data_IF_158041857915
#
_entry.id   IF_158041857915
#
_cell.length_a   1.000
_cell.length_b   1.000
_cell.length_c   1.000
_cell.angle_alpha   90.00
_cell.angle_beta   90.00
_cell.angle_gamma   90.00
#
_symmetry.space_group_name_H-M   'P 1'
#
loop_
_entity.id
_entity.type
_entity.pdbx_description
1 polymer ?
#
# COMPACT_ATOMS: atom_id res chain seq x y z
N UNK A 1 19.65 -6.63 11.14
CA UNK A 1 18.80 -7.96 11.04
C UNK A 1 17.97 -8.31 12.04
N UNK A 2 16.58 -8.18 12.17
CA UNK A 2 15.68 -8.83 13.20
C UNK A 2 14.61 -8.94 12.90
N UNK A 3 14.07 -10.04 13.21
CA UNK A 3 13.26 -10.86 13.06
C UNK A 3 11.65 -10.29 13.92
N UNK A 4 10.49 -10.27 14.15
CA UNK A 4 9.84 -9.98 14.75
C UNK A 4 9.03 -10.42 16.09
N UNK A 5 9.06 -9.50 17.41
CA UNK A 5 8.39 -10.54 18.51
C UNK A 5 7.01 -11.30 18.25
N UNK A 6 7.12 -12.27 18.56
CA UNK A 6 5.88 -13.34 18.32
C UNK A 6 4.82 -12.84 19.18
N UNK A 7 3.76 -12.47 19.30
CA UNK A 7 2.67 -12.20 20.08
C UNK A 7 1.69 -12.95 19.65
N UNK A 8 1.38 -14.28 21.04
CA UNK A 8 0.08 -15.02 20.82
C UNK A 8 -1.16 -14.52 21.04
N UNK A 9 -2.11 -14.52 19.98
CA UNK A 9 -3.18 -14.04 20.13
C UNK A 9 -4.05 -15.04 19.03
N UNK A 10 -4.96 -16.18 19.36
CA UNK A 10 -5.67 -16.65 18.44
C UNK A 10 -6.78 -15.74 18.11
N UNK A 11 -5.78 -15.11 16.53
CA UNK A 11 -6.78 -14.36 15.44
C UNK A 11 -6.12 -14.80 14.28
N UNK A 12 -6.97 -15.36 13.76
CA UNK A 12 -6.44 -15.27 11.46
C UNK A 12 -5.62 -14.03 11.71
N UNK A 13 -4.27 -14.04 10.86
CA UNK A 13 -3.47 -12.87 10.92
C UNK A 13 -4.56 -12.32 9.44
N UNK A 14 -4.62 -11.26 9.71
CA UNK A 14 -5.32 -9.98 8.76
C UNK A 14 -3.72 -9.29 8.08
N UNK A 15 -3.57 -9.04 6.96
CA UNK A 15 -2.48 -8.32 6.45
C UNK A 15 -3.21 -7.34 5.56
N UNK A 16 -2.66 -6.25 5.49
CA UNK A 16 -2.92 -4.84 4.50
C UNK A 16 -1.58 -4.62 3.94
N UNK A 17 -2.11 -4.30 3.00
CA UNK A 17 -0.68 -4.00 1.81
C UNK A 17 -1.53 -2.69 1.18
N UNK A 18 -0.66 -0.89 0.69
CA UNK A 18 -0.36 -0.91 -0.32
C UNK A 18 -0.02 -1.10 -1.29
N UNK A 19 -0.88 -1.71 -2.61
CA UNK A 19 0.07 -1.52 -3.66
C UNK A 19 -0.10 -0.44 -4.51
N UNK A 20 1.08 0.19 -4.64
CA UNK A 20 1.53 1.37 -5.70
C UNK A 20 1.01 1.17 -7.27
N UNK A 21 0.14 2.19 -7.71
CA UNK A 21 -0.19 1.77 -8.64
C UNK A 21 0.64 1.76 -9.95
N UNK A 22 2.00 2.36 -9.81
CA UNK A 22 2.80 2.07 -11.32
C UNK A 22 3.36 0.87 -10.92
N UNK A 23 3.10 -0.33 -9.70
CA UNK A 23 2.92 -1.58 -10.04
C UNK A 23 2.51 -2.55 -11.18
N UNK A 24 1.30 -1.77 -11.52
CA UNK A 24 0.39 -2.66 -12.70
C UNK A 24 0.98 -2.08 -14.00
N UNK A 25 2.12 -1.83 -14.06
CA UNK A 25 2.58 -1.62 -15.06
C UNK A 25 3.93 -1.43 -15.06
N UNK A 26 4.52 -2.81 -15.03
CA UNK A 26 5.79 -3.44 -15.23
C UNK A 26 6.04 -2.64 -16.41
N UNK A 27 7.20 -2.05 -17.06
CA UNK A 27 7.72 -1.32 -17.93
C UNK A 27 7.60 -1.87 -19.28
N UNK A 28 7.51 -3.46 -19.55
CA UNK A 28 7.10 -4.31 -20.36
C UNK A 28 6.27 -5.27 -20.04
N UNK A 29 5.61 -6.12 -21.61
CA UNK A 29 4.52 -6.55 -21.01
C UNK A 29 4.77 -8.31 -20.86
N UNK A 30 6.16 -8.67 -20.83
CA UNK A 30 6.72 -9.86 -20.21
C UNK A 30 6.67 -9.64 -18.62
N UNK A 31 7.17 -9.02 -18.56
CA UNK A 31 7.36 -8.25 -16.46
C UNK A 31 6.25 -8.04 -16.18
N UNK A 32 4.90 -7.58 -16.80
CA UNK A 32 3.83 -7.24 -16.20
C UNK A 32 2.96 -8.98 -16.19
N UNK A 33 3.04 -9.63 -17.18
CA UNK A 33 2.85 -11.00 -17.14
C UNK A 33 3.19 -11.65 -15.97
N UNK A 34 4.56 -11.83 -15.73
CA UNK A 34 5.31 -12.36 -14.89
C UNK A 34 4.67 -12.26 -13.06
N UNK A 35 5.06 -10.47 -13.00
CA UNK A 35 4.50 -9.79 -11.85
C UNK A 35 3.29 -10.89 -11.74
N UNK A 36 2.13 -10.32 -12.46
CA UNK A 36 0.84 -10.75 -11.94
C UNK A 36 0.60 -12.40 -11.89
N UNK A 37 1.39 -13.30 -12.67
CA UNK A 37 1.65 -14.19 -12.30
C UNK A 37 1.54 -14.86 -11.20
N UNK A 38 3.15 -14.29 -10.46
CA UNK A 38 3.42 -14.27 -9.28
C UNK A 38 2.57 -13.58 -8.37
N UNK A 39 1.67 -12.59 -7.88
CA UNK A 39 0.76 -12.43 -7.37
C UNK A 39 -0.26 -13.04 -7.05
N UNK A 40 -0.78 -13.60 -8.14
CA UNK A 40 -2.06 -14.52 -7.92
C UNK A 40 -1.69 -15.97 -7.53
N UNK A 41 -0.16 -16.39 -7.70
CA UNK A 41 0.62 -17.40 -6.33
C UNK A 41 0.67 -16.80 -5.59
N UNK A 42 0.86 -15.95 -4.77
CA UNK A 42 0.64 -15.52 -3.44
C UNK A 42 -0.74 -15.54 -3.05
N UNK A 43 -1.43 -14.84 -3.51
CA UNK A 43 -2.79 -14.58 -3.32
C UNK A 43 -3.25 -16.59 -3.31
N UNK A 44 -3.25 -17.19 -3.35
CA UNK A 44 -3.33 -18.66 -3.80
C UNK A 44 -3.05 -19.38 -2.35
N UNK A 45 -1.64 -18.82 -1.68
CA UNK A 45 -0.81 -19.78 -1.55
C UNK A 45 -1.51 -18.45 0.25
N UNK A 46 -1.62 -17.95 0.30
CA UNK A 46 -2.01 -16.81 1.78
C UNK A 46 -3.21 -17.68 1.88
N UNK A 47 -4.43 -17.38 1.14
CA UNK A 47 -5.64 -18.26 1.27
C UNK A 47 -5.65 -19.95 1.73
N UNK A 48 -4.84 -20.35 1.34
CA UNK A 48 -4.91 -21.43 1.72
C UNK A 48 -3.62 -21.88 2.85
N UNK A 49 -4.01 -21.04 3.52
CA UNK A 49 -3.02 -21.06 4.69
C UNK A 49 -4.04 -19.99 5.65
N UNK A 50 -5.35 -20.19 5.14
CA UNK A 50 -6.66 -19.45 5.88
C UNK A 50 -6.17 -17.96 6.83
N UNK A 51 -5.13 -16.88 5.58
CA UNK A 51 -4.61 -15.90 5.85
C UNK A 51 -5.43 -14.77 5.45
N UNK A 52 -6.02 -13.79 5.66
CA UNK A 52 -6.52 -12.90 5.49
C UNK A 52 -5.82 -11.56 5.00
N UNK A 53 -6.26 -10.52 3.53
CA UNK A 53 -5.38 -9.86 3.07
C UNK A 53 -6.65 -8.57 2.45
N UNK A 54 -6.03 -7.43 3.08
CA UNK A 54 -6.73 -5.91 2.39
C UNK A 54 -5.71 -5.33 1.59
N UNK A 55 -5.99 -5.36 0.10
CA UNK A 55 -5.35 -4.95 -0.76
C UNK A 55 -5.80 -3.36 -1.21
N UNK A 56 -4.90 -2.56 -1.01
CA UNK A 56 -5.41 -1.18 -1.46
C UNK A 56 -4.59 -0.36 -2.52
N UNK A 57 -5.42 -0.63 -3.77
CA UNK A 57 -4.45 -0.42 -5.10
C UNK A 57 -4.36 0.99 -5.23
N UNK A 58 -2.95 1.59 -5.77
CA UNK A 58 -2.88 2.82 -6.56
C UNK A 58 -3.27 3.24 -7.67
N UNK A 59 -3.97 4.69 -8.18
CA UNK A 59 -4.71 5.04 -9.54
C UNK A 59 -3.22 5.09 -10.70
N UNK A 60 -1.89 4.86 -10.41
CA UNK A 60 -0.91 4.96 -11.35
C UNK A 60 -1.26 5.61 -12.67
N UNK A 61 -0.80 5.51 -13.72
CA UNK A 61 -1.08 6.23 -14.95
C UNK A 61 -2.62 6.06 -15.30
N UNK A 62 -3.63 5.38 -15.19
CA UNK A 62 -4.66 5.83 -15.41
C UNK A 62 -5.24 6.87 -14.40
N UNK A 63 -4.87 6.86 -13.19
CA UNK A 63 -5.55 8.48 -12.30
C UNK A 63 -4.18 9.36 -13.01
N UNK A 64 -3.37 9.30 -13.36
CA UNK A 64 -2.45 10.47 -13.88
C UNK A 64 -3.05 10.88 -15.33
N UNK A 65 -3.39 9.72 -16.22
CA UNK A 65 -3.75 10.48 -17.30
C UNK A 65 -5.15 11.29 -17.32
N UNK A 66 -6.28 10.88 -16.42
CA UNK A 66 -7.54 11.19 -16.07
C UNK A 66 -7.19 12.59 -15.21
N UNK A 67 -6.53 12.52 -14.47
CA UNK A 67 -6.24 14.17 -13.67
C UNK A 67 -5.83 14.97 -14.44
N UNK A 68 -4.81 14.68 -15.78
CA UNK A 68 -4.06 15.31 -16.59
C UNK A 68 -4.96 16.22 -17.36
N UNK A 69 -6.24 15.33 -17.98
CA UNK A 69 -6.79 15.31 -19.14
C UNK A 69 -8.02 16.16 -18.10
N UNK A 70 -8.34 16.25 -17.21
CA UNK A 70 -9.27 16.78 -16.41
C UNK A 70 -9.46 18.28 -15.60
N UNK A 71 -7.56 18.60 -15.38
CA UNK A 71 -7.19 19.46 -14.99
C UNK A 71 -7.15 20.76 -15.86
N UNK A 72 -7.33 20.36 -17.50
CA UNK A 72 -7.42 21.18 -18.30
C UNK A 72 -9.21 22.14 -18.34
N UNK A 73 -9.67 21.56 -17.39
CA UNK A 73 -11.11 22.56 -17.48
C UNK A 73 -11.16 22.69 -15.68
N UNK A 74 -10.61 21.78 -15.13
CA UNK A 74 -11.46 21.50 -13.45
C UNK A 74 -9.63 21.99 -12.74
N UNK A 75 -10.17 23.45 -12.30
CA UNK A 75 -9.22 23.59 -10.70
C UNK A 75 -9.61 23.53 -9.83
N UNK A 76 -10.81 22.69 -9.26
CA UNK A 76 -10.73 22.29 -8.04
C UNK A 76 -10.39 20.70 -7.83
N UNK A 77 -9.02 20.90 -6.71
CA UNK A 77 -8.43 19.96 -6.36
C UNK A 77 -9.04 18.70 -5.81
N UNK A 78 -10.49 19.01 -5.09
CA UNK A 78 -11.28 17.58 -4.59
C UNK A 78 -11.53 17.25 -5.72
N UNK A 79 -12.65 17.77 -6.75
CA UNK A 79 -12.71 17.30 -8.13
C UNK A 79 -11.89 16.69 -8.94
N UNK A 80 -10.57 16.49 -9.29
CA UNK A 80 -9.64 16.37 -9.27
C UNK A 80 -8.58 14.57 -8.56
N UNK A 81 -9.22 15.10 -7.15
CA UNK A 81 -8.76 13.66 -6.26
C UNK A 81 -10.28 12.55 -6.64
N UNK A 82 -11.18 13.37 -6.87
CA UNK A 82 -12.23 12.07 -7.40
C UNK A 82 -12.18 11.31 -8.64
N UNK A 83 -11.40 11.73 -9.41
CA UNK A 83 -10.94 11.07 -11.01
C UNK A 83 -10.03 10.37 -10.83
N UNK A 84 -8.83 10.72 -9.79
CA UNK A 84 -7.96 9.45 -9.05
C UNK A 84 -8.60 8.71 -8.13
N UNK A 85 -9.57 9.02 -7.71
CA UNK A 85 -10.38 7.82 -6.93
C UNK A 85 -10.83 6.85 -7.91
N UNK A 86 -11.31 7.36 -8.69
CA UNK A 86 -12.49 5.96 -9.45
C UNK A 86 -11.14 5.14 -10.63
N UNK A 87 -9.90 5.88 -10.71
CA UNK A 87 -8.95 5.35 -11.39
C UNK A 87 -8.38 3.77 -10.80
N UNK A 88 -8.44 4.48 -9.41
CA UNK A 88 -7.91 3.65 -8.06
C UNK A 88 -8.57 2.59 -7.96
N UNK A 89 -9.94 2.42 -8.45
CA UNK A 89 -11.33 1.75 -8.06
C UNK A 89 -11.04 0.97 -9.26
N UNK A 90 -10.70 1.34 -10.57
CA UNK A 90 -10.44 0.66 -12.00
C UNK A 90 -9.39 -0.36 -11.76
N UNK A 91 -8.24 -0.27 -10.94
CA UNK A 91 -7.52 -1.04 -10.97
C UNK A 91 -7.40 -1.96 -9.83
N UNK A 92 -8.01 -1.67 -8.86
CA UNK A 92 -8.88 -2.55 -7.98
C UNK A 92 -9.83 -3.82 -8.60
N UNK A 93 -10.81 -3.05 -9.08
CA UNK A 93 -11.69 -3.88 -10.01
C UNK A 93 -11.00 -5.05 -10.71
N UNK A 94 -9.65 -4.84 -11.67
CA UNK A 94 -8.70 -5.74 -12.26
C UNK A 94 -8.65 -6.55 -11.60
N UNK A 95 -7.42 -6.33 -10.31
CA UNK A 95 -6.78 -7.65 -9.28
C UNK A 95 -8.26 -8.18 -9.15
N UNK A 96 -9.24 -7.59 -8.43
CA UNK A 96 -10.51 -8.40 -8.07
C UNK A 96 -10.98 -9.70 -8.90
N UNK A 97 -10.76 -8.94 -9.96
CA UNK A 97 -11.32 -9.96 -11.32
C UNK A 97 -10.13 -11.18 -11.63
N UNK A 98 -8.84 -10.95 -11.58
CA UNK A 98 -7.98 -11.62 -11.87
C UNK A 98 -7.96 -12.46 -10.46
N UNK A 99 -8.36 -12.17 -9.68
CA UNK A 99 -8.02 -12.81 -8.44
C UNK A 99 -9.26 -14.10 -8.21
N UNK A 100 -10.67 -13.59 -8.68
CA UNK A 100 -11.82 -14.34 -9.06
C UNK A 100 -11.59 -15.28 -10.01
N UNK A 101 -10.72 -15.06 -11.31
CA UNK A 101 -10.93 -16.27 -12.27
C UNK A 101 -10.23 -17.32 -11.80
N UNK A 102 -8.99 -17.00 -10.81
CA UNK A 102 -8.51 -18.26 -10.50
C UNK A 102 -9.20 -19.19 -9.12
N UNK A 103 -10.05 -18.06 -8.97
CA UNK A 103 -10.84 -19.25 -7.97
C UNK A 103 -10.52 -19.12 -6.24
N UNK A 104 -10.09 -17.89 -5.74
CA UNK A 104 -9.89 -17.03 -4.97
C UNK A 104 -11.10 -17.04 -4.40
N UNK A 105 -10.99 -17.29 -2.82
CA UNK A 105 -12.11 -16.75 -2.12
C UNK A 105 -12.00 -14.36 -1.77
N UNK A 106 -12.55 -14.21 -3.05
CA UNK A 106 -12.30 -12.31 -2.69
C UNK A 106 -13.82 -11.70 -2.83
N UNK A 107 -13.82 -10.83 -1.55
CA UNK A 107 -15.06 -10.12 -1.76
C UNK A 107 -15.76 -9.52 -3.10
N UNK A 108 -16.91 -9.99 -2.97
CA UNK A 108 -17.66 -9.94 -4.44
C UNK A 108 -17.85 -8.37 -4.66
N UNK A 109 -17.66 -7.32 -3.93
CA UNK A 109 -17.47 -5.59 -4.33
C UNK A 109 -16.40 -5.36 -3.87
N UNK A 110 -16.26 -4.21 -5.07
CA UNK A 110 -14.88 -3.72 -4.24
C UNK A 110 -15.10 -2.25 -3.59
N UNK A 111 -14.96 -2.30 -2.08
CA UNK A 111 -15.76 -1.34 -0.95
C UNK A 111 -15.18 0.06 -1.26
N UNK A 112 -15.74 1.17 -0.65
CA UNK A 112 -15.73 2.16 -1.25
C UNK A 112 -15.00 2.95 0.33
N UNK A 113 -15.26 2.24 1.43
CA UNK A 113 -15.13 2.87 2.54
C UNK A 113 -14.05 1.58 3.38
N UNK A 114 -13.52 1.94 4.07
CA UNK A 114 -12.26 1.33 5.21
C UNK A 114 -13.66 0.47 6.08
N UNK A 115 -14.60 1.22 6.66
CA UNK A 115 -15.67 0.46 7.47
C UNK A 115 -16.20 -1.33 6.60
N UNK A 116 -16.68 -0.65 5.13
CA UNK A 116 -16.99 -1.15 4.31
C UNK A 116 -15.55 -2.59 4.18
N UNK A 117 -14.38 -2.09 3.53
CA UNK A 117 -13.65 -3.26 3.31
C UNK A 117 -13.57 -4.12 4.49
N UNK A 118 -13.51 -3.43 5.87
CA UNK A 118 -13.32 -4.30 6.89
C UNK A 118 -14.75 -5.49 7.09
N UNK A 119 -15.50 -4.94 7.03
CA UNK A 119 -16.53 -6.11 7.15
C UNK A 119 -16.50 -7.33 6.15
N UNK A 120 -15.92 -6.70 4.94
CA UNK A 120 -16.13 -7.89 4.14
C UNK A 120 -14.25 -8.65 4.55
N UNK A 121 -13.61 -8.45 5.13
CA UNK A 121 -12.54 -9.08 5.65
C UNK A 121 -12.83 -9.89 6.83
N UNK A 122 -14.08 -9.70 7.71
CA UNK A 122 -14.34 -10.77 8.34
C UNK A 122 -15.41 -12.24 7.66
N UNK A 123 -15.27 -11.84 6.47
CA UNK A 123 -16.13 -12.84 5.15
C UNK A 123 -15.26 -13.76 4.29
N UNK A 124 -14.41 -12.56 3.53
CA UNK A 124 -13.88 -13.13 2.75
C UNK A 124 -11.71 -13.69 3.07
N UNK A 125 -11.49 -14.20 2.55
CA UNK A 125 -9.83 -13.95 2.77
C UNK A 125 -9.25 -12.71 1.80
N UNK A 126 -10.03 -12.12 0.63
CA UNK A 126 -9.35 -11.11 0.10
C UNK A 126 -10.40 -10.12 -0.20
N UNK A 127 -10.07 -9.09 -0.29
CA UNK A 127 -10.84 -7.56 -0.06
C UNK A 127 -9.44 -6.75 -0.84
N UNK A 128 -10.38 -6.13 -2.15
CA UNK A 128 -9.32 -5.46 -3.24
C UNK A 128 -9.94 -4.20 -2.77
N UNK A 129 -9.42 -2.94 -2.63
CA UNK A 129 -9.84 -1.75 -2.88
C UNK A 129 -8.96 -0.86 -3.22
N UNK A 130 -9.78 0.55 -3.61
CA UNK A 130 -8.83 1.79 -4.39
C UNK A 130 -8.83 3.10 -2.74
N UNK A 131 -9.57 3.95 -3.37
CA UNK A 131 -9.62 5.06 -2.51
C UNK A 131 -11.05 5.51 -1.71
N UNK A 132 -10.84 6.14 -0.87
CA UNK A 132 -11.72 6.31 -0.45
C UNK A 132 -12.88 7.92 -0.61
N UNK A 133 -12.33 8.50 0.00
CA UNK A 133 -12.31 10.02 -0.31
C UNK A 133 -11.44 11.20 -0.73
N UNK A 134 -11.79 12.48 -1.07
CA UNK A 134 -10.71 13.00 -1.70
C UNK A 134 -9.67 13.36 -0.76
N UNK A 135 -8.53 14.04 -0.83
CA UNK A 135 -7.61 14.55 0.36
C UNK A 135 -6.80 13.44 0.79
N UNK A 136 -6.97 12.24 0.34
CA UNK A 136 -6.31 11.27 0.69
C UNK A 136 -5.49 10.23 0.00
N UNK A 137 -4.33 9.41 0.06
CA UNK A 137 -3.62 8.74 -0.69
C UNK A 137 -4.15 7.48 -0.67
N UNK A 138 -3.83 6.57 -1.54
CA UNK A 138 -4.20 5.20 -0.97
C UNK A 138 -3.01 4.66 -0.26
N UNK A 139 -1.98 4.78 0.09
CA UNK A 139 -1.15 4.64 1.46
C UNK A 139 -2.13 5.02 2.97
N UNK A 140 -2.65 6.35 3.20
CA UNK A 140 -3.47 6.61 3.90
C UNK A 140 -5.13 5.60 4.01
N UNK A 141 -5.27 5.53 2.89
CA UNK A 141 -6.43 4.40 3.00
C UNK A 141 -6.04 2.97 3.69
N UNK A 142 -4.90 2.52 3.57
CA UNK A 142 -4.25 1.32 3.49
C UNK A 142 -3.85 1.30 5.03
N UNK A 143 -3.27 2.16 5.85
CA UNK A 143 -2.91 2.27 7.12
C UNK A 143 -4.13 2.70 7.64
N UNK A 144 -5.28 3.36 7.69
CA UNK A 144 -6.36 3.20 8.27
C UNK A 144 -7.09 2.11 8.44
N UNK A 145 -7.17 1.37 7.07
CA UNK A 145 -7.36 -0.24 7.04
C UNK A 145 -6.90 -0.84 7.94
N UNK A 146 -5.48 -0.85 7.98
CA UNK A 146 -4.42 -1.80 8.61
C UNK A 146 -5.41 -1.46 10.48
N UNK A 147 -5.24 -0.45 10.67
CA UNK A 147 -5.41 0.32 12.11
C UNK A 147 -6.85 -0.39 12.38
N UNK A 148 -7.90 -0.54 11.54
CA UNK A 148 -9.31 -0.58 11.49
C UNK A 148 -9.46 -2.28 11.75
N UNK A 149 -8.63 -2.93 11.17
CA UNK A 149 -8.20 -4.88 11.12
C UNK A 149 -7.50 -4.77 12.51
N UNK A 150 -6.79 -4.19 12.93
CA UNK A 150 -5.42 -4.44 14.10
C UNK A 150 -4.44 -5.23 13.54
N UNK A 151 -4.31 -4.83 11.95
CA UNK A 151 -3.12 -5.23 11.62
C UNK A 151 -1.96 -5.19 12.40
N UNK A 152 -0.90 -6.50 12.29
CA UNK A 152 0.47 -6.08 13.17
C UNK A 152 1.17 -5.12 12.45
N UNK A 153 0.83 -4.89 11.49
CA UNK A 153 1.55 -3.46 10.22
C UNK A 153 1.08 -3.41 9.34
N UNK A 154 1.32 -2.57 8.58
CA UNK A 154 1.16 -2.03 6.79
C UNK A 154 2.37 -1.87 6.46
N UNK A 155 1.76 -3.08 4.99
CA UNK A 155 3.05 -3.03 3.82
C UNK A 155 2.53 -1.94 3.00
N UNK A 156 3.80 -1.69 2.72
CA UNK A 156 3.68 -0.04 1.35
C UNK A 156 4.93 -0.63 0.48
N UNK A 157 3.60 -0.98 -0.36
CA UNK A 157 4.75 -2.12 -1.72
C UNK A 157 4.12 -0.37 -3.00
N UNK A 158 5.55 -0.25 -3.37
CA UNK A 158 5.97 0.62 -4.10
C UNK A 158 7.23 0.77 -5.39
N UNK A 159 7.21 1.49 -6.09
CA UNK A 159 8.34 1.33 -6.68
C UNK A 159 10.05 1.81 -6.65
N UNK A 160 10.08 1.77 -5.09
CA UNK A 160 11.60 1.84 -4.41
C UNK A 160 11.84 1.31 -3.03
N UNK A 161 12.92 0.76 -3.33
CA UNK A 161 13.15 -0.04 -2.30
C UNK A 161 13.19 0.10 -0.81
N UNK A 162 13.70 1.48 -0.62
CA UNK A 162 13.77 1.81 0.34
C UNK A 162 13.40 3.65 0.85
N UNK A 163 13.10 3.94 2.25
CA UNK A 163 13.05 5.26 2.70
C UNK A 163 14.45 5.79 2.33
N UNK A 164 14.71 7.12 1.72
CA UNK A 164 15.82 7.45 2.33
C UNK A 164 15.85 9.18 2.84
N UNK A 165 17.39 9.59 3.49
CA UNK A 165 16.93 10.84 3.53
C UNK A 165 16.08 12.06 3.00
N UNK A 166 16.85 12.04 2.06
CA UNK A 166 16.32 12.99 0.43
C UNK A 166 16.19 12.08 -0.86
N UNK A 167 15.50 12.50 -1.75
CA UNK A 167 14.88 12.26 -3.00
C UNK A 167 16.49 11.65 -3.68
N UNK A 168 16.40 10.05 -3.64
CA UNK A 168 17.83 9.74 -4.54
C UNK A 168 17.76 9.74 -6.17
N UNK A 169 16.59 10.33 -6.65
CA UNK A 169 16.75 10.78 -8.39
C UNK A 169 17.31 12.20 -8.25
N UNK A 170 17.34 12.64 -7.23
CA UNK A 170 17.94 14.08 -7.38
C UNK A 170 19.03 14.49 -6.34
N UNK A 171 19.17 13.37 -5.78
CA UNK A 171 20.75 13.58 -4.69
C UNK A 171 21.38 12.12 -4.48
N UNK A 172 22.72 12.45 -5.30
CA UNK A 172 23.24 11.00 -5.54
C UNK A 172 23.61 10.22 -4.41
N UNK A 173 24.05 11.30 -3.53
CA UNK A 173 24.41 11.33 -1.87
C UNK A 173 23.30 10.87 -1.07
N UNK A 174 22.05 10.29 -1.46
CA UNK A 174 21.10 9.91 -0.92
C UNK A 174 21.09 8.38 -0.02
N UNK A 175 21.36 8.38 1.29
CA UNK A 175 21.24 7.63 1.83
C UNK A 175 20.10 7.04 2.11
N UNK A 176 20.00 5.48 1.76
CA UNK A 176 18.66 4.32 2.38
C UNK A 176 18.71 3.95 3.87
N UNK A 177 17.63 3.91 4.12
CA UNK A 177 17.26 3.46 5.87
C UNK A 177 16.93 1.63 5.63
N UNK A 178 17.12 0.86 6.48
CA UNK A 178 17.01 -0.38 6.75
C UNK A 178 15.70 -0.86 7.88
N UNK A 179 15.57 0.57 8.78
CA UNK A 179 15.06 0.52 9.94
C UNK A 179 15.22 2.19 10.61
N UNK A 180 14.11 2.05 10.76
CA UNK A 180 13.80 3.47 11.42
C UNK A 180 12.38 3.39 12.07
N UNK A 181 11.86 4.98 13.00
CA UNK A 181 10.82 4.78 14.02
C UNK A 181 10.03 5.63 12.77
N UNK A 182 8.69 5.91 13.50
CA UNK A 182 7.73 6.27 12.64
C UNK A 182 8.00 8.06 13.14
N UNK A 183 8.63 8.52 13.77
CA UNK A 183 8.92 10.05 14.51
C UNK A 183 10.02 10.64 13.09
N UNK A 184 11.23 9.23 13.02
CA UNK A 184 12.21 9.41 12.42
C UNK A 184 11.38 9.64 11.10
N UNK A 185 10.48 8.98 10.63
CA UNK A 185 10.19 9.19 9.21
C UNK A 185 9.38 10.53 8.86
N UNK A 186 8.24 10.54 9.96
CA UNK A 186 7.62 11.61 10.04
C UNK A 186 8.87 13.15 9.61
N UNK A 187 9.09 13.11 10.28
CA UNK A 187 10.44 14.28 9.89
C UNK A 187 10.73 14.39 8.79
N UNK A 188 11.16 13.16 7.87
CA UNK A 188 11.88 13.05 6.23
C UNK A 188 10.54 13.34 5.33
N UNK A 189 8.99 12.91 6.02
CA UNK A 189 8.12 13.17 4.82
C UNK A 189 7.58 14.51 5.20
N UNK A 190 7.90 14.97 6.18
CA UNK A 190 6.92 16.24 6.62
C UNK A 190 6.01 16.51 6.98
N UNK A 191 5.46 15.66 8.09
CA UNK A 191 4.34 15.24 8.61
C UNK A 191 4.15 16.54 9.41
N UNK A 192 2.94 17.26 9.43
CA UNK A 192 2.79 18.45 10.17
C UNK A 192 3.15 19.73 9.30
N UNK A 193 3.79 19.92 7.98
CA UNK A 193 4.59 20.53 6.94
C UNK A 193 3.84 20.75 5.68
N UNK A 194 3.19 21.66 5.21
CA UNK A 194 3.42 21.77 3.69
C UNK A 194 4.25 21.31 3.12
N UNK A 195 4.05 20.44 1.95
CA UNK A 195 4.49 19.87 0.85
C UNK A 195 4.61 21.18 -0.18
N UNK A 196 6.15 21.20 -0.49
CA UNK A 196 6.23 21.89 -1.60
C UNK A 196 5.45 21.08 -3.07
N UNK A 197 5.29 21.53 -4.07
CA UNK A 197 4.62 21.50 -4.99
C UNK A 197 5.93 20.48 -5.86
N UNK A 198 5.36 19.51 -5.89
CA UNK A 198 6.83 18.58 -6.63
C UNK A 198 7.34 17.75 -5.97
N UNK A 199 7.84 17.69 -4.81
CA UNK A 199 8.06 17.31 -3.37
C UNK A 199 7.36 15.44 -4.03
N UNK A 200 7.93 14.08 -3.89
CA UNK A 200 7.92 12.81 -3.90
C UNK A 200 8.04 12.29 -2.61
N UNK A 201 7.18 12.34 -1.93
CA UNK A 201 7.29 11.72 -0.58
C UNK A 201 7.22 9.68 -1.12
N UNK A 202 7.61 8.91 -0.01
CA UNK A 202 8.35 7.88 -0.41
C UNK A 202 6.65 7.27 0.14
N UNK A 203 6.45 7.95 1.10
CA UNK A 203 5.14 7.23 1.94
C UNK A 203 4.10 9.22 2.06
N UNK A 204 3.09 8.86 2.03
CA UNK A 204 2.26 10.11 1.89
C UNK A 204 2.22 10.70 3.35
N UNK A 205 2.41 11.63 3.76
CA UNK A 205 3.04 12.28 5.41
C UNK A 205 1.44 12.35 6.00
N UNK A 206 -0.04 12.09 5.90
CA UNK A 206 -1.08 12.06 6.03
C UNK A 206 -1.47 10.49 6.59
N UNK A 207 -0.42 9.59 6.09
CA UNK A 207 -0.26 8.05 5.92
C UNK A 207 0.53 7.85 7.54
N UNK A 208 1.64 8.22 7.28
CA UNK A 208 2.18 8.61 8.63
C UNK A 208 1.90 8.86 9.72
N UNK A 209 1.44 9.94 9.94
CA UNK A 209 0.67 10.86 10.45
C UNK A 209 -0.82 9.57 11.17
N UNK A 210 -1.26 8.95 10.56
CA UNK A 210 -1.97 8.03 10.89
C UNK A 210 -1.60 6.79 11.64
N UNK A 211 -0.38 6.46 11.31
CA UNK A 211 0.26 5.56 11.75
C UNK A 211 0.74 5.70 12.96
N UNK A 212 1.56 6.56 13.36
CA UNK A 212 1.78 7.39 14.45
C UNK A 212 0.59 7.02 15.60
N UNK A 213 -0.67 7.85 15.61
CA UNK A 213 -1.78 7.61 16.14
C UNK A 213 -2.46 6.52 16.25
N UNK A 214 -2.30 5.55 15.32
CA UNK A 214 -2.67 4.39 15.62
C UNK A 214 -1.67 3.08 16.37
N UNK A 215 -0.26 3.54 16.67
CA UNK A 215 0.71 3.43 16.78
C UNK A 215 0.80 1.72 15.90
N UNK A 216 1.31 2.11 14.53
CA UNK A 216 1.13 0.94 13.51
C UNK A 216 2.13 1.15 12.66
N UNK A 217 3.11 -0.06 12.90
CA UNK A 217 3.80 -0.46 12.38
C UNK A 217 3.90 -0.50 10.86
N UNK A 218 4.97 -0.08 9.89
CA UNK A 218 5.18 0.02 8.68
C UNK A 218 6.28 -0.82 7.99
N UNK A 219 5.82 -1.06 6.97
CA UNK A 219 7.33 -1.71 6.09
C UNK A 219 6.83 -1.24 4.21
N UNK A 220 7.96 -0.17 4.07
CA UNK A 220 8.56 0.05 2.57
C UNK A 220 9.20 -0.80 2.29
N UNK A 221 8.95 -1.18 1.20
CA UNK A 221 9.63 -2.06 0.04
C UNK A 221 9.38 -2.28 -1.16
N UNK A 222 10.04 -2.74 -2.26
CA UNK A 222 9.72 -2.35 -3.69
C UNK A 222 9.10 -3.60 -4.48
N UNK A 223 8.03 -3.52 -4.64
CA UNK A 223 6.59 -4.23 -5.12
C UNK A 223 6.75 -4.79 -5.90
N UNK A 224 7.83 -4.46 -7.17
CA UNK A 224 8.47 -4.83 -8.26
C UNK A 224 8.85 -6.67 -8.15
N UNK A 225 9.21 -6.84 -6.92
CA UNK A 225 9.33 -8.26 -6.67
C UNK A 225 8.66 -8.61 -5.86
N UNK A 226 7.73 -9.66 -5.93
CA UNK A 226 6.78 -10.12 -5.01
C UNK A 226 7.58 -11.15 -4.05
N UNK A 227 8.25 -11.61 -4.16
CA UNK A 227 9.18 -11.80 -3.00
C UNK A 227 9.64 -10.98 -1.99
N UNK A 228 9.35 -9.87 -2.02
CA UNK A 228 10.10 -8.93 -1.25
C UNK A 228 8.67 -9.09 -0.53
N UNK A 229 7.28 -8.89 -1.08
CA UNK A 229 5.79 -8.64 -0.13
C UNK A 229 5.55 -10.02 0.75
N UNK A 230 6.07 -10.99 0.24
CA UNK A 230 5.96 -12.66 0.67
C UNK A 230 6.60 -13.16 1.98
N UNK A 231 7.87 -12.60 2.21
CA UNK A 231 8.82 -12.35 2.80
C UNK A 231 8.15 -10.99 3.96
N UNK A 232 7.91 -10.33 3.62
CA UNK A 232 7.43 -9.12 4.71
C UNK A 232 6.01 -9.48 5.26
N UNK A 233 5.17 -10.46 4.33
CA UNK A 233 3.90 -11.13 5.08
C UNK A 233 4.03 -11.86 6.32
N UNK A 234 5.22 -12.98 6.11
CA UNK A 234 5.68 -13.71 6.51
C UNK A 234 6.41 -13.55 8.14
N UNK A 235 6.89 -11.98 8.10
CA UNK A 235 7.57 -11.57 8.78
C UNK A 235 9.04 -11.94 9.26
N UNK A 236 9.47 -12.66 7.52
CA UNK A 236 10.90 -12.54 7.66
C UNK A 236 11.60 -11.46 7.26
N UNK A 237 13.13 -11.45 7.06
CA UNK A 237 13.94 -10.61 6.45
C UNK A 237 13.33 -10.45 5.22
N UNK A 238 13.37 -9.18 5.11
CA UNK A 238 13.23 -8.71 3.66
C UNK A 238 14.00 -7.18 3.58
N UNK A 239 14.30 -7.27 1.95
CA UNK A 239 14.87 -5.46 1.49
C UNK A 239 13.95 -4.40 1.36
N UNK A 240 13.72 -3.74 2.20
CA UNK A 240 13.45 -2.83 2.04
C UNK A 240 13.91 -2.01 3.63
N UNK A 241 12.53 -0.87 3.52
CA UNK A 241 12.67 -0.19 5.27
C UNK A 241 11.26 -0.60 5.85
N UNK A 242 12.01 -1.32 7.14
CA UNK A 242 10.86 -1.55 8.55
C UNK A 242 10.80 0.06 9.68
N UNK A 243 9.51 0.45 9.68
CA UNK A 243 9.12 1.39 10.31
C UNK A 243 8.60 1.28 11.68
N UNK A 244 9.10 1.20 13.08
CA UNK A 244 8.43 1.27 14.10
C UNK A 244 7.84 2.11 14.59
N UNK A 245 6.51 1.71 15.27
CA UNK A 245 6.11 3.06 16.17
C UNK A 245 6.35 3.23 17.08
N UNK A 246 7.60 2.42 17.80
CA UNK A 246 8.46 2.96 19.28
C UNK A 246 9.53 2.24 18.86
N UNK A 247 10.75 3.16 18.84
CA UNK A 247 11.89 3.28 19.33
C UNK A 247 12.25 1.89 20.88
N UNK A 248 12.83 1.19 20.51
CA UNK A 248 13.18 0.16 21.53
C UNK A 248 14.05 1.14 22.46
#
# INVERSE_FOLDING_TARGET
>A
MKAWPRRRHSMRPVHVVALGGSLLRPEEANARTMWMGQLRQLMVHLEGNDRRIGLVVGGGLPARNGIQLASETVQDPHRLDEVGIAATRLNATILQQVMLDIGCDVAPVVPHTVDHARQLLDQHHIVVMGGTVPGQTTDTVAVKLAAAVHARHCIIATNVSHVHNKDPRRHEDAVAFTDMTLEELGGIVGVGKPLNPGDSAVVDPIAVSVAIDAGLDLAVLDGRDIGRLDKALDGALFEGTLVRARGD
#
